data_IF_169494940676
#
_entry.id   IF_169494940676
#
_cell.length_a   1.000
_cell.length_b   1.000
_cell.length_c   1.000
_cell.angle_alpha   90.00
_cell.angle_beta   90.00
_cell.angle_gamma   90.00
#
_symmetry.space_group_name_H-M   'P 1'
#
loop_
_entity.id
_entity.type
_entity.pdbx_description
1 polymer ?
#
# COMPACT_ATOMS: atom_id res chain seq x y z
N UNK A 1 -32.69 14.73 -25.68
CA UNK A 1 -31.93 14.69 -26.43
C UNK A 1 -30.54 14.97 -25.01
N UNK A 2 -30.98 16.07 -24.30
CA UNK A 2 -30.22 16.56 -23.34
C UNK A 2 -30.24 15.39 -22.07
N UNK A 3 -31.20 15.07 -21.54
CA UNK A 3 -32.09 14.25 -20.51
C UNK A 3 -31.15 12.77 -20.34
N UNK A 4 -31.12 12.79 -22.15
CA UNK A 4 -30.30 11.15 -21.71
C UNK A 4 -29.15 11.52 -21.95
N UNK A 5 -28.46 12.58 -22.50
CA UNK A 5 -27.02 12.38 -21.84
C UNK A 5 -26.33 13.19 -20.27
N UNK A 6 -27.62 13.74 -19.63
CA UNK A 6 -27.62 13.97 -18.05
C UNK A 6 -27.56 12.59 -17.53
N UNK A 7 -28.39 11.76 -17.66
CA UNK A 7 -28.69 10.38 -16.67
C UNK A 7 -27.47 9.41 -17.53
N UNK A 8 -26.85 9.20 -18.46
CA UNK A 8 -25.72 8.58 -18.69
C UNK A 8 -24.32 9.54 -18.06
N UNK A 9 -24.10 10.29 -18.41
CA UNK A 9 -22.90 10.91 -17.29
C UNK A 9 -23.28 10.62 -15.96
N UNK A 10 -24.04 11.05 -15.34
CA UNK A 10 -24.55 10.80 -13.93
C UNK A 10 -24.12 9.18 -13.92
N UNK A 11 -25.01 8.47 -14.43
CA UNK A 11 -24.81 6.27 -14.24
C UNK A 11 -23.09 6.10 -14.56
N UNK A 12 -22.29 6.77 -15.16
CA UNK A 12 -20.62 6.55 -15.46
C UNK A 12 -20.40 7.42 -14.39
N UNK A 13 -20.45 8.39 -13.63
CA UNK A 13 -20.10 8.44 -12.51
C UNK A 13 -20.15 8.24 -11.39
N UNK A 14 -21.29 7.86 -11.08
CA UNK A 14 -21.74 6.99 -10.07
C UNK A 14 -20.98 4.96 -10.15
N UNK A 15 -20.45 4.71 -11.49
CA UNK A 15 -19.99 3.69 -11.67
C UNK A 15 -18.14 3.67 -11.27
N UNK A 16 -17.62 4.80 -11.66
CA UNK A 16 -16.42 5.51 -11.54
C UNK A 16 -16.06 5.65 -9.74
N UNK A 17 -16.93 6.33 -9.38
CA UNK A 17 -16.92 6.09 -7.37
C UNK A 17 -17.02 5.58 -6.83
N UNK A 18 -18.04 4.18 -7.22
CA UNK A 18 -17.83 3.11 -6.55
C UNK A 18 -16.68 2.15 -6.95
N UNK A 19 -16.17 2.37 -8.39
CA UNK A 19 -14.84 1.82 -8.67
C UNK A 19 -13.52 2.12 -8.00
N UNK A 20 -13.45 3.32 -7.36
CA UNK A 20 -12.11 3.71 -7.07
C UNK A 20 -12.06 3.93 -5.44
N UNK A 21 -13.44 3.73 -5.00
CA UNK A 21 -13.60 3.58 -3.89
C UNK A 21 -13.10 2.13 -3.31
N UNK A 22 -13.49 0.74 -3.99
CA UNK A 22 -12.99 -0.25 -3.96
C UNK A 22 -11.70 -0.36 -4.00
N UNK A 23 -10.88 0.68 -4.89
CA UNK A 23 -9.53 0.59 -5.26
C UNK A 23 -8.83 0.81 -4.18
N UNK A 24 -9.49 2.05 -3.57
CA UNK A 24 -8.83 2.64 -2.53
C UNK A 24 -8.68 1.40 -0.75
N UNK A 25 -9.82 0.72 -1.07
CA UNK A 25 -9.93 -0.32 0.32
C UNK A 25 -9.42 -1.35 -0.15
N UNK A 26 -8.81 -1.44 -1.12
CA UNK A 26 -7.75 -2.98 -1.50
C UNK A 26 -6.51 -2.26 -1.24
N UNK A 27 -6.26 -1.04 -1.81
CA UNK A 27 -4.90 -0.71 -1.54
C UNK A 27 -4.03 -0.14 -0.12
N UNK A 28 -5.89 -0.30 0.59
CA UNK A 28 -5.81 0.23 2.30
C UNK A 28 -5.28 -1.01 2.81
N UNK A 29 -5.93 -2.07 2.52
CA UNK A 29 -5.63 -3.64 3.20
C UNK A 29 -4.60 -4.21 2.49
N UNK A 30 -3.83 -3.88 1.44
CA UNK A 30 -2.08 -4.08 1.40
C UNK A 30 -1.31 -2.69 2.06
N UNK A 31 -1.42 -1.84 2.41
CA UNK A 31 -0.96 -1.12 3.54
C UNK A 31 -0.31 -2.02 4.50
N UNK A 32 -2.14 -2.06 5.35
CA UNK A 32 -2.33 -2.93 6.47
C UNK A 32 -1.38 -4.11 6.54
N UNK A 33 -1.66 -4.88 5.53
CA UNK A 33 -0.79 -6.63 5.44
C UNK A 33 1.02 -5.76 5.15
N UNK A 34 1.55 -5.46 4.09
CA UNK A 34 3.12 -4.68 4.24
C UNK A 34 3.39 -3.99 5.51
N UNK A 35 2.34 -3.68 6.71
CA UNK A 35 2.87 -3.16 7.77
C UNK A 35 3.16 -4.42 8.65
N UNK A 36 1.98 -5.16 9.02
CA UNK A 36 1.98 -6.88 9.53
C UNK A 36 3.36 -7.35 8.72
N UNK A 37 3.72 -7.27 7.54
CA UNK A 37 5.10 -8.24 6.98
C UNK A 37 6.11 -7.35 7.83
N UNK A 38 6.27 -6.24 7.34
CA UNK A 38 7.35 -5.60 8.44
C UNK A 38 7.54 -5.55 9.27
N UNK A 39 6.62 -5.87 10.86
CA UNK A 39 6.22 -6.18 11.94
C UNK A 39 7.08 -7.54 12.01
N UNK A 40 6.75 -8.63 11.19
CA UNK A 40 6.84 -9.87 11.51
C UNK A 40 9.05 -9.95 10.68
N UNK A 41 9.10 -9.64 9.77
CA UNK A 41 10.51 -9.38 9.20
C UNK A 41 11.44 -8.86 10.44
N UNK A 42 11.20 -7.79 11.57
CA UNK A 42 12.02 -7.12 12.21
C UNK A 42 12.03 -7.91 13.39
N UNK A 43 10.87 -8.60 14.25
CA UNK A 43 11.27 -10.09 14.40
C UNK A 43 11.63 -11.20 14.35
N UNK A 44 11.96 -11.58 13.06
CA UNK A 44 12.87 -12.41 12.59
C UNK A 44 14.21 -11.81 12.59
N UNK A 45 14.39 -10.48 12.20
CA UNK A 45 15.76 -9.96 12.17
C UNK A 45 16.61 -10.37 13.77
N UNK A 46 15.79 -10.16 14.83
CA UNK A 46 16.24 -10.09 16.22
C UNK A 46 16.27 -11.47 16.49
N UNK A 47 15.53 -12.39 16.35
CA UNK A 47 15.37 -13.63 16.84
C UNK A 47 16.85 -13.99 16.52
N UNK A 48 16.94 -13.85 14.76
CA UNK A 48 18.44 -14.67 14.05
C UNK A 48 19.29 -13.66 14.68
N UNK A 49 19.94 -12.54 14.81
CA UNK A 49 20.25 -11.65 15.34
C UNK A 49 20.95 -12.51 16.68
N UNK A 50 19.92 -12.45 17.65
CA UNK A 50 20.50 -13.70 18.80
C UNK A 50 20.87 -15.04 18.42
N UNK A 51 20.52 -15.50 17.86
CA UNK A 51 20.63 -17.17 17.22
C UNK A 51 22.23 -16.97 16.72
N UNK A 52 22.79 -15.61 16.24
CA UNK A 52 23.87 -15.13 15.31
C UNK A 52 24.84 -15.06 16.37
N UNK A 53 24.64 -14.55 17.61
CA UNK A 53 25.22 -13.99 18.79
C UNK A 53 25.97 -15.27 19.90
N UNK A 54 24.33 -16.13 19.68
CA UNK A 54 24.93 -17.27 20.35
C UNK A 54 25.51 -18.71 19.70
N UNK A 55 26.09 -18.00 18.17
CA UNK A 55 26.66 -19.25 17.71
C UNK A 55 26.15 -20.42 16.68
N UNK A 56 24.59 -20.46 17.07
CA UNK A 56 23.62 -20.91 16.21
C UNK A 56 22.73 -20.74 15.12
N UNK A 57 23.37 -19.54 14.54
CA UNK A 57 23.51 -18.96 13.23
C UNK A 57 24.83 -18.25 12.37
N UNK A 58 25.26 -18.22 11.23
CA UNK A 58 26.17 -17.76 10.69
C UNK A 58 25.78 -16.17 10.23
N UNK A 59 26.62 -15.88 9.98
CA UNK A 59 26.47 -14.38 9.53
C UNK A 59 26.24 -14.27 8.10
N UNK A 60 26.02 -14.77 7.00
CA UNK A 60 25.76 -15.19 5.83
C UNK A 60 24.03 -15.30 5.94
N UNK A 61 23.57 -15.95 7.24
CA UNK A 61 21.86 -16.14 7.63
C UNK A 61 21.65 -14.63 8.37
N UNK A 62 22.06 -14.22 8.87
CA UNK A 62 21.84 -13.04 9.84
C UNK A 62 21.79 -11.88 8.70
N UNK A 63 22.64 -12.02 7.57
CA UNK A 63 22.71 -10.96 6.22
C UNK A 63 21.33 -11.06 5.67
N UNK A 64 21.32 -12.74 5.31
CA UNK A 64 19.54 -12.59 4.64
C UNK A 64 18.44 -12.67 5.52
N UNK A 65 18.74 -12.28 7.01
CA UNK A 65 17.24 -11.75 7.46
C UNK A 65 17.29 -10.14 7.52
N UNK A 66 18.44 -9.37 7.53
CA UNK A 66 18.54 -8.13 6.82
C UNK A 66 17.92 -7.60 5.92
N UNK A 67 17.96 -8.37 4.53
CA UNK A 67 17.85 -8.11 3.43
C UNK A 67 16.45 -8.69 3.22
N UNK A 68 15.78 -9.02 3.83
CA UNK A 68 14.46 -9.77 3.91
C UNK A 68 13.66 -8.23 4.63
N UNK A 69 14.45 -7.69 5.80
CA UNK A 69 13.57 -6.71 6.39
C UNK A 69 13.60 -5.57 5.51
N UNK A 70 14.67 -5.33 4.77
CA UNK A 70 15.08 -3.75 4.02
C UNK A 70 14.11 -4.16 2.75
N UNK A 71 13.78 -5.62 2.11
CA UNK A 71 12.85 -5.60 1.38
C UNK A 71 11.11 -5.03 1.50
N UNK A 72 11.04 -6.03 2.99
CA UNK A 72 9.65 -5.60 3.45
C UNK A 72 9.24 -4.04 3.82
N UNK A 73 10.58 -2.93 4.41
CA UNK A 73 9.97 -1.69 3.80
C UNK A 73 10.07 -1.08 3.08
N UNK A 74 10.66 -1.29 1.79
CA UNK A 74 10.89 -1.54 0.47
C UNK A 74 9.07 -1.66 0.00
N UNK A 75 8.48 -2.65 0.46
CA UNK A 75 6.82 -2.85 -0.09
C UNK A 75 5.97 -2.53 0.80
N UNK A 76 6.50 -1.77 2.20
CA UNK A 76 5.32 -1.53 2.72
C UNK A 76 5.36 0.19 2.30
N UNK A 77 6.60 1.30 1.71
CA UNK A 77 7.12 1.77 0.77
C UNK A 77 5.39 2.16 -0.56
N UNK A 78 5.90 1.26 -1.30
CA UNK A 78 4.95 0.89 -2.47
C UNK A 78 3.55 0.88 -2.13
N UNK A 79 3.48 0.08 -1.00
CA UNK A 79 1.83 0.21 -0.89
C UNK A 79 1.29 1.49 -0.06
N UNK A 80 1.92 2.37 0.51
CA UNK A 80 1.44 3.47 0.97
C UNK A 80 1.45 4.29 -0.22
N UNK A 81 2.27 4.41 -1.15
CA UNK A 81 2.44 4.77 -2.77
C UNK A 81 0.95 4.45 -3.31
N UNK A 82 0.77 3.35 -3.25
CA UNK A 82 -0.91 2.70 -3.68
C UNK A 82 -1.73 3.44 -3.80
N UNK A 83 -2.11 3.62 -2.20
CA UNK A 83 -2.90 4.20 -1.40
C UNK A 83 -2.75 5.06 -1.63
N UNK A 84 -1.77 6.13 -1.49
CA UNK A 84 -2.03 7.83 -1.64
C UNK A 84 -2.55 7.92 -3.26
N UNK A 85 -1.75 7.11 -3.90
CA UNK A 85 -2.49 7.57 -5.57
C UNK A 85 -4.43 7.10 -5.76
N UNK A 86 -4.09 5.98 -5.00
CA UNK A 86 -6.15 5.19 -5.15
C UNK A 86 -6.72 7.02 -3.91
N UNK A 87 -6.52 7.37 -3.33
CA UNK A 87 -6.89 8.62 -2.83
C UNK A 87 -6.99 9.60 -3.76
N UNK A 88 -5.86 10.00 -4.69
CA UNK A 88 -6.04 11.25 -5.75
C UNK A 88 -7.04 10.49 -7.12
N UNK A 89 -6.95 9.29 -7.07
CA UNK A 89 -8.04 8.55 -7.57
C UNK A 89 -9.23 8.93 -7.53
N UNK A 90 -10.02 8.63 -6.90
CA UNK A 90 -10.89 9.24 -5.96
C UNK A 90 -11.42 10.38 -6.30
N UNK A 91 -10.55 11.23 -5.31
CA UNK A 91 -10.67 12.81 -5.39
C UNK A 91 -11.15 13.33 -6.49
N UNK A 92 -10.23 13.35 -7.80
CA UNK A 92 -10.39 13.54 -9.10
C UNK A 92 -12.07 13.06 -9.54
N UNK A 93 -12.42 11.75 -9.49
CA UNK A 93 -13.18 11.53 -9.89
C UNK A 93 -14.90 11.86 -9.21
N UNK A 94 -14.61 12.12 -7.77
CA UNK A 94 -15.71 12.85 -7.02
C UNK A 94 -15.61 14.83 -7.54
N UNK A 95 -14.68 15.43 -8.11
CA UNK A 95 -14.69 16.42 -8.62
C UNK A 95 -14.00 17.56 -7.78
N UNK A 96 -13.35 17.06 -6.64
CA UNK A 96 -12.17 17.79 -5.81
C UNK A 96 -11.13 17.86 -6.83
N UNK A 97 -10.67 19.40 -7.03
CA UNK A 97 -9.63 19.42 -7.39
C UNK A 97 -8.01 19.02 -6.36
N UNK A 98 -7.07 18.27 -6.96
CA UNK A 98 -6.23 17.90 -6.64
C UNK A 98 -4.95 19.22 -6.33
N UNK A 99 -5.18 19.76 -5.35
CA UNK A 99 -4.38 20.60 -4.64
C UNK A 99 -2.97 20.07 -4.75
N UNK A 100 -1.97 20.60 -5.79
CA UNK A 100 -0.80 20.58 -5.98
C UNK A 100 -0.27 20.99 -4.94
N UNK A 101 0.09 20.78 -3.80
CA UNK A 101 1.09 21.34 -2.46
C UNK A 101 2.21 22.15 -3.56
N UNK A 102 2.30 23.56 -2.84
CA UNK A 102 3.17 24.30 -2.92
C UNK A 102 3.52 23.90 -1.71
#
# INVERSE_FOLDING_TARGET
QAEYNYERIKGRVHVQIRRETRNLDYASELEELAEQALAFRRESLRMSTEAGEAGLKTTTEVTAARAELAKAEVDLLKARLNRRLAVIRLRKVCGYPVRDGH
#
